data_IF_851849128604
#
_entry.id   IF_851849128604
#
_cell.length_a   1.000
_cell.length_b   1.000
_cell.length_c   1.000
_cell.angle_alpha   90.00
_cell.angle_beta   90.00
_cell.angle_gamma   90.00
#
_symmetry.space_group_name_H-M   'P 1'
#
loop_
_entity.id
_entity.type
_entity.pdbx_description
1 polymer ?
#
# COMPACT_ATOMS: atom_id res chain seq x y z
N UNK A 1 -6.34 24.68 -11.07
CA UNK A 1 -6.62 23.41 -11.55
C UNK A 1 -5.94 23.30 -12.92
N UNK A 2 -5.75 21.70 -13.58
CA UNK A 2 -4.75 21.05 -14.29
C UNK A 2 -5.84 21.18 -15.67
N UNK A 3 -5.08 21.29 -16.98
CA UNK A 3 -5.58 21.66 -18.19
C UNK A 3 -5.82 20.21 -18.32
N UNK A 4 -6.79 20.28 -18.75
CA UNK A 4 -7.60 19.11 -19.60
C UNK A 4 -6.91 18.08 -20.16
N UNK A 5 -6.13 18.29 -21.30
CA UNK A 5 -5.64 17.34 -21.83
C UNK A 5 -4.17 17.29 -20.77
N UNK A 6 -3.86 17.62 -19.51
CA UNK A 6 -3.14 17.18 -18.49
C UNK A 6 -3.88 15.72 -17.55
N UNK A 7 -4.86 15.98 -17.47
CA UNK A 7 -5.74 15.19 -16.55
C UNK A 7 -6.16 14.20 -17.58
N UNK A 8 -6.31 13.65 -18.87
CA UNK A 8 -6.62 12.81 -19.64
C UNK A 8 -5.54 12.03 -19.86
N UNK A 9 -3.64 12.97 -19.59
CA UNK A 9 -3.06 11.81 -19.51
C UNK A 9 -2.60 11.02 -18.60
N UNK A 10 -3.07 11.72 -16.99
CA UNK A 10 -2.85 11.33 -16.02
C UNK A 10 -4.26 10.23 -15.56
N UNK A 11 -5.43 10.56 -16.06
CA UNK A 11 -6.33 9.17 -16.48
C UNK A 11 -6.00 7.93 -17.80
N UNK A 12 -5.12 8.01 -18.42
CA UNK A 12 -4.26 6.85 -19.24
C UNK A 12 -3.31 6.60 -18.02
N UNK A 13 -2.77 6.85 -17.65
CA UNK A 13 -1.62 5.81 -16.31
C UNK A 13 -2.12 5.47 -15.48
N UNK A 14 -3.40 6.43 -14.87
CA UNK A 14 -4.10 5.59 -13.23
C UNK A 14 -4.70 4.74 -14.11
N UNK A 15 -5.28 4.60 -15.20
CA UNK A 15 -6.34 3.43 -15.40
C UNK A 15 -5.43 2.34 -16.05
N UNK A 16 -4.45 2.16 -16.52
CA UNK A 16 -3.16 1.35 -16.59
C UNK A 16 -2.87 0.77 -15.77
N UNK A 17 -2.51 1.41 -14.30
CA UNK A 17 -1.91 0.86 -13.52
C UNK A 17 -3.01 0.03 -12.80
N UNK A 18 -4.38 0.84 -12.72
CA UNK A 18 -5.32 0.56 -12.01
C UNK A 18 -5.94 -1.04 -12.51
N UNK A 19 -5.82 -0.92 -14.06
CA UNK A 19 -6.21 -2.40 -14.59
C UNK A 19 -5.24 -3.57 -14.35
N UNK A 20 -3.87 -3.02 -14.80
CA UNK A 20 -2.81 -4.06 -13.65
C UNK A 20 -3.11 -4.84 -12.95
N UNK A 21 -3.14 -3.75 -11.60
CA UNK A 21 -3.71 -4.60 -9.97
C UNK A 21 -4.72 -5.08 -9.96
N UNK A 22 -5.84 -4.94 -10.73
CA UNK A 22 -7.23 -5.88 -10.88
C UNK A 22 -6.96 -7.00 -11.91
N UNK A 23 -5.79 -6.88 -12.26
CA UNK A 23 -5.30 -8.37 -13.19
C UNK A 23 -4.71 -9.16 -11.76
N UNK A 24 -3.45 -8.59 -11.05
CA UNK A 24 -2.78 -9.13 -10.42
C UNK A 24 -4.09 -9.91 -9.10
N UNK A 25 -5.07 -8.88 -8.73
CA UNK A 25 -5.88 -9.71 -7.79
C UNK A 25 -6.71 -10.48 -8.40
N UNK A 26 -7.23 -10.56 -9.56
CA UNK A 26 -8.14 -11.58 -10.20
C UNK A 26 -7.15 -12.84 -10.16
N UNK A 27 -5.76 -12.64 -10.53
CA UNK A 27 -4.98 -13.73 -10.78
C UNK A 27 -4.82 -14.71 -9.09
N UNK A 28 -4.41 -13.69 -8.09
CA UNK A 28 -4.20 -14.25 -6.92
C UNK A 28 -5.96 -14.87 -6.78
N UNK A 29 -6.91 -14.44 -6.60
CA UNK A 29 -8.36 -15.00 -6.85
C UNK A 29 -8.47 -16.40 -7.24
N UNK A 30 -8.08 -16.59 -8.70
CA UNK A 30 -8.11 -17.67 -9.09
C UNK A 30 -7.09 -18.42 -8.51
N UNK A 31 -6.01 -18.44 -7.88
CA UNK A 31 -4.99 -19.56 -7.02
C UNK A 31 -5.77 -19.68 -5.57
N UNK A 32 -6.97 -19.31 -5.51
CA UNK A 32 -7.73 -19.54 -4.23
C UNK A 32 -8.95 -20.99 -4.36
N UNK A 33 -9.07 -21.52 -3.25
CA UNK A 33 -10.17 -22.86 -3.68
C UNK A 33 -11.52 -22.03 -3.99
N UNK A 34 -11.86 -22.42 -5.32
CA UNK A 34 -13.21 -22.18 -5.79
C UNK A 34 -14.48 -23.10 -4.97
N UNK A 35 -13.52 -24.28 -4.90
CA UNK A 35 -14.83 -25.40 -4.17
C UNK A 35 -14.14 -26.36 -3.19
N UNK A 36 -14.37 -26.70 -1.96
CA UNK A 36 -14.08 -27.37 -0.86
C UNK A 36 -14.72 -28.41 -0.18
N UNK A 37 -14.21 -29.24 -0.47
CA UNK A 37 -15.06 -30.51 0.28
C UNK A 37 -14.45 -31.04 1.48
N UNK A 38 -14.16 -29.59 2.12
CA UNK A 38 -13.28 -29.52 3.51
C UNK A 38 -14.68 -29.93 4.96
N UNK A 39 -16.02 -30.52 4.74
CA UNK A 39 -17.08 -30.63 5.62
C UNK A 39 -18.00 -31.83 5.22
N UNK A 40 -17.76 -32.44 4.13
CA UNK A 40 -18.65 -33.46 3.57
C UNK A 40 -20.19 -33.36 2.75
N UNK A 41 -20.16 -31.92 2.97
CA UNK A 41 -21.35 -31.16 2.11
C UNK A 41 -20.09 -30.87 0.85
N UNK A 42 -20.59 -30.49 -0.27
CA UNK A 42 -20.17 -30.11 -1.35
C UNK A 42 -20.10 -28.10 -1.29
N UNK A 43 -18.86 -27.72 -0.69
CA UNK A 43 -19.27 -26.55 -0.33
C UNK A 43 -19.31 -25.50 -1.95
N UNK A 44 -20.56 -24.53 -2.32
CA UNK A 44 -20.93 -24.01 -3.27
C UNK A 44 -20.33 -23.18 -3.64
N UNK A 45 -20.15 -22.93 -4.89
CA UNK A 45 -18.52 -22.01 -5.74
C UNK A 45 -19.12 -20.47 -5.16
N UNK A 46 -20.89 -20.29 -4.91
CA UNK A 46 -20.38 -18.74 -3.93
C UNK A 46 -20.05 -18.49 -2.41
N UNK A 47 -19.60 -19.69 -1.97
CA UNK A 47 -18.92 -19.83 -0.75
C UNK A 47 -17.71 -19.21 -1.08
N UNK A 48 -17.09 -19.62 -1.77
CA UNK A 48 -15.65 -19.37 -2.05
C UNK A 48 -15.10 -18.02 -2.01
N UNK A 49 -13.67 -18.55 -1.04
CA UNK A 49 -13.14 -17.31 -0.55
C UNK A 49 -12.66 -16.47 -1.70
N UNK A 50 -12.16 -16.78 -3.17
CA UNK A 50 -12.23 -16.33 -3.92
C UNK A 50 -12.87 -15.60 -5.53
N UNK A 51 -14.21 -15.90 -4.81
CA UNK A 51 -15.32 -15.08 -5.36
C UNK A 51 -15.20 -13.68 -5.12
N UNK A 52 -15.05 -12.88 -3.97
CA UNK A 52 -15.40 -11.88 -3.57
C UNK A 52 -13.67 -10.82 -4.22
N UNK A 53 -12.62 -11.28 -4.11
CA UNK A 53 -11.61 -10.73 -5.12
C UNK A 53 -11.72 -10.37 -6.33
N UNK A 54 -12.40 -11.65 -7.08
CA UNK A 54 -12.67 -11.71 -8.26
C UNK A 54 -13.32 -10.74 -8.66
N UNK A 55 -14.42 -10.92 -7.98
CA UNK A 55 -15.93 -9.55 -8.39
C UNK A 55 -15.23 -8.25 -8.55
N UNK A 56 -14.75 -8.16 -7.21
CA UNK A 56 -14.06 -6.58 -7.39
C UNK A 56 -12.86 -5.83 -8.26
N UNK A 57 -11.67 -7.36 -8.44
CA UNK A 57 -10.77 -7.62 -9.03
C UNK A 57 -11.34 -6.70 -10.79
N UNK A 58 -12.34 -7.78 -11.29
CA UNK A 58 -12.89 -7.78 -12.58
C UNK A 58 -14.05 -5.98 -13.03
N UNK A 59 -14.76 -5.88 -11.32
CA UNK A 59 -15.41 -4.48 -12.00
C UNK A 59 -14.10 -3.58 -11.76
N UNK A 60 -13.07 -3.25 -11.24
CA UNK A 60 -12.10 -2.36 -11.03
C UNK A 60 -11.29 -2.44 -12.59
N UNK A 61 -11.34 -3.48 -13.27
CA UNK A 61 -10.65 -3.58 -14.66
C UNK A 61 -11.83 -3.00 -15.34
N UNK A 62 -12.91 -3.63 -15.34
CA UNK A 62 -14.36 -2.84 -16.06
C UNK A 62 -14.07 -1.56 -16.06
N UNK A 63 -14.35 -0.77 -15.02
CA UNK A 63 -14.47 0.29 -14.97
C UNK A 63 -13.37 1.07 -14.78
N UNK A 64 -12.09 0.88 -15.14
CA UNK A 64 -10.91 1.73 -15.57
C UNK A 64 -10.91 1.58 -16.96
N UNK A 65 -11.16 -0.02 -17.70
CA UNK A 65 -11.65 -0.20 -19.36
C UNK A 65 -12.01 1.35 -19.52
N UNK A 66 -13.05 1.45 -19.17
CA UNK A 66 -13.96 2.57 -19.68
C UNK A 66 -13.60 4.36 -19.75
N UNK A 67 -12.60 4.22 -18.61
CA UNK A 67 -11.69 5.46 -18.48
C UNK A 67 -10.60 5.80 -19.54
N UNK A 68 -10.12 4.42 -19.69
CA UNK A 68 -8.73 4.77 -20.32
C UNK A 68 -9.28 4.83 -21.78
N UNK A 69 -10.40 4.10 -22.12
CA UNK A 69 -11.31 4.33 -23.66
C UNK A 69 -11.22 6.02 -23.95
N UNK A 70 -12.09 6.24 -23.08
CA UNK A 70 -12.97 7.74 -22.66
C UNK A 70 -11.18 8.75 -22.62
N UNK A 71 -10.16 8.44 -21.89
CA UNK A 71 -9.14 9.18 -22.02
C UNK A 71 -7.91 8.84 -23.01
N UNK A 72 -7.96 8.05 -23.99
CA UNK A 72 -7.70 7.50 -25.21
C UNK A 72 -8.28 8.65 -25.88
N UNK A 73 -9.73 8.49 -26.68
CA UNK A 73 -10.65 9.42 -27.56
C UNK A 73 -10.48 10.81 -27.08
N UNK A 74 -9.88 10.94 -26.08
CA UNK A 74 -9.85 12.76 -26.02
C UNK A 74 -8.23 13.14 -26.11
N UNK A 75 -7.17 12.36 -26.94
CA UNK A 75 -6.10 12.46 -26.99
C UNK A 75 -5.53 12.68 -25.65
N UNK A 76 -5.49 11.79 -24.75
CA UNK A 76 -4.68 11.63 -23.98
C UNK A 76 -3.45 10.86 -23.97
N UNK A 77 -3.34 10.05 -25.32
CA UNK A 77 -2.17 9.82 -25.80
C UNK A 77 -0.88 10.69 -26.36
N UNK A 78 -1.46 11.64 -26.58
CA UNK A 78 -0.35 12.72 -27.26
C UNK A 78 0.61 13.53 -26.05
N UNK A 79 1.78 12.77 -26.02
CA UNK A 79 2.34 13.49 -25.20
C UNK A 79 3.05 12.61 -23.74
N UNK A 80 2.50 11.63 -23.84
CA UNK A 80 2.18 10.85 -22.82
C UNK A 80 3.59 10.58 -22.33
N UNK A 81 4.74 10.13 -22.95
CA UNK A 81 5.93 9.83 -22.70
C UNK A 81 7.02 10.37 -21.94
N UNK A 82 6.85 12.05 -22.79
CA UNK A 82 8.05 13.03 -22.27
C UNK A 82 7.06 14.03 -20.79
N UNK A 83 5.80 13.50 -20.77
CA UNK A 83 5.00 14.32 -19.52
C UNK A 83 5.24 13.42 -18.10
N UNK A 84 5.34 11.83 -18.67
CA UNK A 84 5.61 11.31 -17.39
C UNK A 84 7.13 10.98 -17.02
N UNK A 85 7.94 11.12 -18.07
CA UNK A 85 9.31 10.97 -17.47
C UNK A 85 9.46 12.09 -16.94
N UNK A 86 9.17 13.12 -17.29
CA UNK A 86 9.14 14.92 -16.45
C UNK A 86 8.90 14.61 -15.43
N UNK A 87 7.60 14.41 -14.87
CA UNK A 87 7.24 14.10 -13.87
C UNK A 87 8.15 13.31 -12.44
N UNK A 88 8.75 11.81 -12.70
CA UNK A 88 9.42 11.15 -12.52
C UNK A 88 11.03 11.84 -12.15
N UNK A 89 11.42 12.86 -13.31
CA UNK A 89 12.20 13.27 -12.78
C UNK A 89 12.45 14.70 -11.84
N UNK A 90 11.28 15.14 -11.74
CA UNK A 90 10.50 15.95 -10.87
C UNK A 90 10.72 15.58 -9.54
N UNK A 91 10.76 14.34 -8.82
CA UNK A 91 10.10 13.97 -7.95
C UNK A 91 11.45 13.58 -6.86
N UNK A 92 12.49 13.59 -7.75
CA UNK A 92 13.60 14.27 -7.00
C UNK A 92 14.38 15.23 -6.43
N UNK A 93 13.24 16.65 -6.66
CA UNK A 93 13.74 18.04 -6.39
C UNK A 93 12.67 18.67 -5.11
N UNK A 94 11.86 17.63 -4.66
CA UNK A 94 10.53 18.54 -4.04
C UNK A 94 10.86 17.68 -2.73
N UNK A 95 11.38 18.41 -1.49
CA UNK A 95 11.68 17.52 0.01
C UNK A 95 10.41 17.36 0.60
N UNK A 96 9.09 17.76 0.73
CA UNK A 96 7.39 16.32 0.89
C UNK A 96 7.73 15.21 -0.03
N UNK A 97 7.90 15.39 -1.28
CA UNK A 97 7.69 13.68 -1.94
C UNK A 97 8.57 12.98 -1.50
N UNK A 98 9.94 14.04 -1.47
CA UNK A 98 11.07 12.60 -0.90
C UNK A 98 10.58 11.58 0.39
N UNK A 99 10.14 12.21 1.35
CA UNK A 99 9.34 11.70 2.49
C UNK A 99 8.53 10.93 2.28
N UNK A 100 6.98 11.34 1.52
CA UNK A 100 5.81 10.35 0.98
C UNK A 100 6.87 8.80 0.30
N UNK A 101 7.59 9.19 -0.50
CA UNK A 101 8.48 7.90 -0.79
C UNK A 101 9.06 7.30 -0.28
N UNK A 102 9.67 7.71 0.79
CA UNK A 102 10.46 6.85 1.91
C UNK A 102 9.92 6.40 3.22
N UNK A 103 8.30 6.94 3.24
CA UNK A 103 7.61 6.43 4.36
C UNK A 103 6.52 5.52 3.15
N UNK A 104 6.63 5.56 2.29
CA UNK A 104 5.71 4.31 1.49
C UNK A 104 6.96 3.20 1.08
N UNK A 105 8.24 3.66 0.95
CA UNK A 105 9.04 1.87 1.40
C UNK A 105 8.92 1.76 2.20
N UNK A 106 9.33 2.22 3.31
CA UNK A 106 9.44 1.90 4.42
C UNK A 106 7.76 1.22 5.08
N UNK A 107 6.74 1.78 4.69
CA UNK A 107 5.39 0.60 5.03
C UNK A 107 5.61 -0.63 4.41
N UNK A 108 5.96 -0.71 2.79
CA UNK A 108 6.05 -1.97 2.21
C UNK A 108 6.77 -2.78 2.91
N UNK A 109 8.13 -2.79 2.87
CA UNK A 109 9.20 -3.06 3.80
C UNK A 109 8.60 -3.51 4.91
N UNK A 110 8.07 -2.98 5.65
CA UNK A 110 7.21 -3.36 6.88
C UNK A 110 6.43 -4.47 6.63
N UNK A 111 5.58 -4.14 5.82
CA UNK A 111 4.03 -5.41 5.62
C UNK A 111 4.79 -6.60 4.66
N UNK A 112 5.94 -6.91 3.88
CA UNK A 112 5.95 -7.82 3.02
C UNK A 112 7.12 -8.03 3.22
N UNK A 113 8.16 -7.78 4.12
CA UNK A 113 9.25 -8.41 4.59
C UNK A 113 8.99 -8.47 5.92
N UNK A 114 9.01 -7.76 6.80
CA UNK A 114 9.15 -7.82 8.68
C UNK A 114 7.67 -8.87 8.92
N UNK A 115 6.62 -8.45 8.45
CA UNK A 115 5.41 -9.42 9.09
C UNK A 115 5.84 -10.72 8.53
N UNK A 116 5.79 -11.56 9.32
CA UNK A 116 6.10 -13.20 9.28
C UNK A 116 7.29 -13.44 9.14
N UNK A 117 8.17 -12.40 9.47
CA UNK A 117 9.55 -13.50 9.54
C UNK A 117 10.17 -12.81 10.73
N UNK A 118 9.53 -12.01 11.28
CA UNK A 118 10.16 -11.26 12.94
C UNK A 118 9.33 -11.26 13.85
N UNK A 119 9.38 -11.27 15.13
CA UNK A 119 8.45 -11.19 16.04
C UNK A 119 7.75 -9.85 16.19
N UNK A 120 6.46 -9.49 15.67
CA UNK A 120 5.87 -8.54 15.59
C UNK A 120 6.13 -7.39 16.29
N UNK A 121 6.56 -7.34 17.67
CA UNK A 121 7.22 -6.44 18.34
C UNK A 121 8.29 -6.13 18.45
N UNK A 122 9.22 -6.51 17.40
CA UNK A 122 10.96 -6.24 16.64
C UNK A 122 10.02 -5.48 15.58
N UNK A 123 9.54 -5.92 15.09
CA UNK A 123 9.16 -5.19 13.73
C UNK A 123 8.50 -4.43 13.82
N UNK A 124 7.48 -4.02 14.55
CA UNK A 124 6.50 -2.87 15.06
C UNK A 124 7.64 -1.70 15.66
N UNK A 125 8.30 -2.45 16.35
CA UNK A 125 9.59 -1.12 17.19
C UNK A 125 10.47 -0.91 16.38
N UNK A 126 10.97 -1.28 15.43
CA UNK A 126 12.02 -1.33 14.73
C UNK A 126 11.54 -0.04 13.65
N UNK A 127 10.07 -0.33 12.83
CA UNK A 127 9.46 0.27 11.86
C UNK A 127 9.10 1.64 12.23
N UNK A 128 8.31 1.83 13.68
CA UNK A 128 8.55 3.19 14.82
C UNK A 128 10.07 4.35 14.97
N UNK A 129 10.90 3.00 15.24
CA UNK A 129 11.89 3.96 15.81
C UNK A 129 12.64 4.43 14.30
N UNK A 130 12.64 4.05 13.08
CA UNK A 130 13.12 4.16 12.03
C UNK A 130 12.03 5.19 11.26
N UNK A 131 11.11 5.30 11.23
CA UNK A 131 10.14 6.25 11.28
C UNK A 131 10.49 7.50 11.57
N UNK A 132 10.22 7.91 13.24
CA UNK A 132 10.48 8.79 14.19
C UNK A 132 12.10 9.23 13.76
N UNK A 133 12.80 8.58 13.85
CA UNK A 133 14.12 9.25 13.37
C UNK A 133 14.47 10.04 12.07
N UNK A 134 13.44 9.02 10.65
CA UNK A 134 13.71 9.61 9.66
C UNK A 134 13.07 11.32 9.84
N UNK A 135 11.60 11.42 9.98
CA UNK A 135 10.98 12.27 10.27
C UNK A 135 11.06 13.46 11.31
N UNK A 136 11.82 13.23 12.28
CA UNK A 136 11.60 13.85 13.22
C UNK A 136 13.05 14.36 13.78
N UNK A 137 14.14 13.58 13.34
CA UNK A 137 14.85 13.97 13.44
C UNK A 137 15.52 15.49 12.74
N UNK A 138 15.25 15.30 11.28
CA UNK A 138 15.78 16.04 10.68
C UNK A 138 15.13 17.02 10.31
N UNK A 139 14.21 17.26 10.81
CA UNK A 139 13.14 18.65 11.51
C UNK A 139 13.50 19.60 12.25
N UNK A 140 14.86 19.43 12.91
CA UNK A 140 14.75 20.30 13.78
C UNK A 140 14.76 21.45 14.66
N UNK A 141 13.87 21.72 15.67
CA UNK A 141 13.90 22.51 16.54
C UNK A 141 14.14 21.61 17.76
N UNK A 142 15.42 21.38 18.78
CA UNK A 142 15.27 21.00 19.93
C UNK A 142 16.53 19.79 19.95
N UNK A 143 17.65 20.05 21.16
CA UNK A 143 18.20 19.20 21.01
C UNK A 143 18.03 17.34 21.27
N UNK A 144 19.09 16.93 20.12
CA UNK A 144 19.20 15.58 19.68
C UNK A 144 19.38 14.46 20.68
N UNK A 145 19.58 15.08 21.92
CA UNK A 145 19.82 14.15 23.08
C UNK A 145 18.31 13.35 24.13
N UNK A 146 17.36 14.90 23.82
CA UNK A 146 16.37 14.61 24.91
C UNK A 146 15.36 13.95 23.58
N UNK A 147 15.33 13.96 22.04
CA UNK A 147 14.84 13.20 21.37
C UNK A 147 14.61 11.75 21.59
N UNK A 148 15.82 11.02 21.49
CA UNK A 148 16.47 9.66 21.36
C UNK A 148 15.80 9.13 22.48
N UNK A 149 15.58 9.33 23.74
CA UNK A 149 15.06 8.74 24.81
C UNK A 149 13.76 8.26 24.70
N UNK A 150 12.80 9.51 24.32
CA UNK A 150 11.42 9.61 23.94
C UNK A 150 10.76 8.80 22.84
N UNK A 151 11.84 8.82 21.45
CA UNK A 151 12.51 7.80 20.62
C UNK A 151 11.88 6.61 20.51
N UNK A 152 13.22 5.89 21.64
CA UNK A 152 13.04 4.81 21.84
C UNK A 152 11.81 4.08 22.95
N UNK A 153 11.04 5.08 24.14
CA UNK A 153 10.29 4.66 24.87
C UNK A 153 8.90 4.50 24.01
N UNK A 154 8.63 5.25 22.92
CA UNK A 154 7.52 4.63 22.35
C UNK A 154 7.23 4.18 21.28
N UNK A 155 8.88 3.69 20.69
CA UNK A 155 9.39 2.51 19.70
C UNK A 155 9.01 1.27 20.37
N UNK A 156 9.49 0.84 21.96
CA UNK A 156 9.04 0.12 22.86
C UNK A 156 7.80 0.45 23.65
N UNK A 157 6.74 1.05 23.96
CA UNK A 157 5.84 1.30 24.60
C UNK A 157 4.82 0.92 23.83
N UNK A 158 4.85 1.51 22.56
CA UNK A 158 3.73 1.58 22.01
C UNK A 158 3.34 0.14 21.05
N UNK A 159 4.36 -0.99 20.50
CA UNK A 159 4.45 -2.05 20.19
C UNK A 159 3.98 -2.92 21.66
N UNK A 160 4.43 -2.73 22.74
CA UNK A 160 4.48 -3.62 23.82
C UNK A 160 2.95 -3.51 24.15
N UNK A 161 2.29 -2.20 24.50
CA UNK A 161 0.54 -1.66 24.56
C UNK A 161 0.02 -3.01 23.65
N UNK A 162 -0.23 -2.46 22.40
CA UNK A 162 -0.66 -2.76 21.81
C UNK A 162 -0.68 -4.13 21.42
N UNK A 163 0.44 -5.16 21.81
CA UNK A 163 0.56 -7.01 22.26
C UNK A 163 -0.02 -7.19 23.09
N UNK A 164 0.31 -6.05 24.50
CA UNK A 164 -0.80 -6.64 25.41
C UNK A 164 -2.26 -6.34 25.39
N UNK A 165 -2.71 -5.49 24.47
CA UNK A 165 -3.86 -5.23 24.32
C UNK A 165 -5.06 -6.15 23.64
N UNK A 166 -4.34 -6.74 22.08
CA UNK A 166 -4.38 -8.26 21.61
C UNK A 166 -4.53 -9.23 22.48
N UNK A 167 -3.38 -9.98 23.11
CA UNK A 167 -3.38 -10.95 23.85
C UNK A 167 -3.93 -11.15 24.97
N UNK A 168 -4.63 -9.78 25.45
CA UNK A 168 -5.66 -10.11 26.80
C UNK A 168 -6.89 -9.72 26.25
N UNK A 169 -7.35 -9.04 25.62
CA UNK A 169 -8.89 -8.60 24.98
C UNK A 169 -9.25 -9.26 23.83
N UNK A 170 -8.30 -9.41 22.98
CA UNK A 170 -8.90 -9.86 21.85
C UNK A 170 -8.58 -10.96 21.21
N UNK A 171 -7.72 -11.94 22.57
CA UNK A 171 -7.20 -13.67 22.38
C UNK A 171 -6.48 -13.56 20.78
N UNK A 172 -5.78 -12.90 19.93
CA UNK A 172 -5.25 -12.89 18.74
C UNK A 172 -3.95 -13.34 19.20
N UNK A 173 -3.04 -14.45 19.36
CA UNK A 173 -1.35 -14.67 19.56
C UNK A 173 -1.25 -13.99 18.63
N UNK A 174 -0.16 -12.83 19.13
CA UNK A 174 0.68 -12.21 17.73
C UNK A 174 2.31 -12.79 17.72
N UNK A 175 2.61 -13.18 16.56
CA UNK A 175 3.76 -13.79 16.20
C UNK A 175 4.81 -12.93 16.23
#
# INVERSE_FOLDING_TARGET
MLPRKSLRRADVVASSVMICLGLAVVISAARMPWTSTVTGSTNLWYVSPGLFPAVIGGLLILFNLKVLAQAIKEGGCDGLWPSTVGWFRGLGYNRPIHRVILISILMAVYIFVAIGRMNFLLASGLFLFISIALFWWGDGEGKLSRKIPITALVAVGVPYLFTYLFRTFLYVPMP
#
